data_IF_082616950425
#
_entry.id   IF_082616950425
#
_cell.length_a   1.000
_cell.length_b   1.000
_cell.length_c   1.000
_cell.angle_alpha   90.00
_cell.angle_beta   90.00
_cell.angle_gamma   90.00
#
_symmetry.space_group_name_H-M   'P 1'
#
loop_
_entity.id
_entity.type
_entity.pdbx_description
1 polymer ?
#
# COMPACT_ATOMS: atom_id res chain seq x y z
N UNK A 1 -23.74 -6.53 23.23
CA UNK A 1 -23.40 -5.51 23.59
C UNK A 1 -23.09 -5.15 22.09
N UNK A 2 -23.72 -3.74 21.64
CA UNK A 2 -23.37 -2.80 20.38
C UNK A 2 -21.74 -2.41 20.83
N UNK A 3 -20.78 -2.59 19.64
CA UNK A 3 -19.51 -1.96 19.72
C UNK A 3 -19.88 -0.60 19.23
N UNK A 4 -19.25 0.34 19.61
CA UNK A 4 -19.23 1.87 19.00
C UNK A 4 -17.61 1.78 18.55
N UNK A 5 -17.67 2.14 17.11
CA UNK A 5 -16.79 2.62 16.44
C UNK A 5 -16.22 4.06 15.67
N UNK A 6 -15.06 4.32 16.07
CA UNK A 6 -14.79 5.46 15.75
C UNK A 6 -14.37 5.32 14.15
N UNK A 7 -14.87 5.71 13.10
CA UNK A 7 -14.14 5.83 11.73
C UNK A 7 -13.14 7.05 11.87
N UNK A 8 -11.76 6.95 11.53
CA UNK A 8 -11.02 8.00 10.93
C UNK A 8 -11.34 8.73 10.21
N UNK A 9 -11.53 10.27 10.31
CA UNK A 9 -11.94 10.76 8.98
C UNK A 9 -10.29 11.71 8.72
N UNK A 10 -9.48 11.32 9.07
CA UNK A 10 -7.64 11.74 8.37
C UNK A 10 -6.31 10.92 8.76
N UNK A 11 -5.74 10.76 7.44
CA UNK A 11 -4.92 10.61 7.53
C UNK A 11 -4.10 9.88 9.00
N UNK A 12 -3.32 8.87 9.26
CA UNK A 12 -2.52 8.90 11.08
C UNK A 12 -1.10 8.57 10.56
N UNK A 13 -0.05 9.22 10.96
CA UNK A 13 1.04 9.03 10.42
C UNK A 13 2.22 8.98 11.69
N UNK A 14 3.42 8.05 11.67
CA UNK A 14 4.22 8.14 13.18
C UNK A 14 5.61 8.33 11.92
N UNK A 15 6.37 8.77 13.04
CA UNK A 15 7.90 8.86 12.81
C UNK A 15 8.36 7.86 12.52
N UNK A 16 8.64 6.72 13.46
CA UNK A 16 8.83 5.65 13.79
C UNK A 16 8.14 4.25 13.68
N UNK A 17 8.22 3.08 13.66
CA UNK A 17 8.21 2.09 13.35
C UNK A 17 7.84 1.60 15.54
N UNK A 18 6.48 1.21 15.48
CA UNK A 18 6.10 1.21 16.83
C UNK A 18 6.04 2.29 17.37
N UNK A 19 6.43 3.93 16.72
CA UNK A 19 5.89 5.10 17.08
C UNK A 19 4.22 5.11 17.33
N UNK A 20 3.63 6.41 18.31
CA UNK A 20 2.31 7.20 18.11
C UNK A 20 2.11 7.42 16.72
N UNK A 21 1.32 6.97 16.58
CA UNK A 21 0.10 7.76 14.89
C UNK A 21 -0.51 8.88 15.74
N UNK A 22 -0.02 10.05 14.67
CA UNK A 22 -0.34 11.17 14.96
C UNK A 22 -1.57 11.73 13.59
N UNK A 23 -2.49 12.47 13.65
CA UNK A 23 -2.85 13.06 12.56
C UNK A 23 -2.19 14.26 11.58
N UNK A 24 -2.29 13.23 10.25
CA UNK A 24 -1.93 14.32 9.23
C UNK A 24 -2.74 14.49 8.15
N UNK A 25 -2.42 15.98 7.62
CA UNK A 25 -2.76 16.07 5.91
C UNK A 25 -3.14 15.14 4.90
N UNK A 26 -3.65 14.62 4.17
CA UNK A 26 -3.30 13.96 2.99
C UNK A 26 -2.56 13.96 1.63
N UNK A 27 -1.73 15.56 2.29
CA UNK A 27 -0.65 16.22 1.49
C UNK A 27 0.36 15.25 1.79
N UNK A 28 0.08 15.39 3.26
CA UNK A 28 1.54 14.66 4.27
C UNK A 28 1.98 13.10 3.97
N UNK A 29 0.43 12.59 3.83
CA UNK A 29 0.81 10.85 4.20
C UNK A 29 0.64 10.15 3.18
N UNK A 30 0.50 11.12 1.81
CA UNK A 30 0.87 10.77 0.07
C UNK A 30 2.09 11.23 -0.46
N UNK A 31 2.68 12.22 0.32
CA UNK A 31 3.77 12.51 -0.01
C UNK A 31 4.88 11.18 0.84
N UNK A 32 4.22 10.66 1.74
CA UNK A 32 5.10 10.46 2.66
C UNK A 32 5.10 8.71 1.89
N UNK A 33 3.79 8.30 1.44
CA UNK A 33 4.26 6.85 0.56
C UNK A 33 4.56 6.81 -0.67
N UNK A 34 5.03 8.32 -1.26
CA UNK A 34 5.52 8.40 -2.51
C UNK A 34 6.56 8.13 -2.34
N UNK A 35 6.85 8.87 -1.32
CA UNK A 35 8.58 8.72 -0.88
C UNK A 35 9.05 7.49 -0.64
N UNK A 36 8.64 6.66 -0.09
CA UNK A 36 9.07 5.81 0.48
C UNK A 36 8.56 4.40 -1.10
N UNK A 37 7.74 4.35 -1.55
CA UNK A 37 7.41 3.86 -3.08
C UNK A 37 8.81 4.19 -3.91
N UNK A 38 9.16 5.43 -4.06
CA UNK A 38 10.00 5.65 -4.68
C UNK A 38 11.60 5.42 -4.57
N UNK A 39 11.93 4.95 -3.24
CA UNK A 39 13.49 4.29 -2.91
C UNK A 39 13.31 3.13 -3.07
N UNK A 40 12.11 2.50 -2.59
CA UNK A 40 11.57 0.88 -2.97
C UNK A 40 12.10 0.61 -4.18
N UNK A 41 11.60 1.41 -5.00
CA UNK A 41 11.35 1.39 -6.63
C UNK A 41 12.89 1.62 -7.11
N UNK A 42 13.64 2.45 -6.61
CA UNK A 42 14.90 2.53 -7.13
C UNK A 42 15.80 1.32 -6.63
N UNK A 43 15.22 0.50 -5.65
CA UNK A 43 15.89 -0.54 -5.59
C UNK A 43 15.82 -1.75 -5.99
N UNK A 44 15.41 -1.92 -7.24
CA UNK A 44 15.33 -2.83 -8.20
C UNK A 44 16.56 -3.84 -8.51
N UNK A 45 16.11 -5.24 -8.83
CA UNK A 45 17.58 -6.13 -8.45
C UNK A 45 17.80 -6.33 -10.03
N UNK A 46 19.07 -7.04 -10.52
CA UNK A 46 19.41 -7.21 -11.80
C UNK A 46 18.34 -8.05 -12.30
N UNK A 47 17.46 -8.81 -12.06
CA UNK A 47 16.36 -9.13 -12.59
C UNK A 47 14.49 -8.44 -13.12
N UNK A 48 15.02 -6.97 -12.55
CA UNK A 48 13.80 -6.12 -12.96
C UNK A 48 13.09 -5.43 -11.81
N UNK A 49 12.69 -6.65 -10.73
CA UNK A 49 12.06 -6.49 -9.85
C UNK A 49 12.20 -5.83 -8.65
N UNK A 50 11.29 -4.76 -8.20
CA UNK A 50 11.22 -4.09 -6.88
C UNK A 50 11.31 -5.05 -5.88
N UNK A 51 11.94 -4.80 -4.70
CA UNK A 51 11.83 -5.42 -3.92
C UNK A 51 10.31 -5.06 -2.40
N UNK A 52 9.38 -5.15 -3.11
CA UNK A 52 8.33 -4.71 -2.56
C UNK A 52 6.34 -5.43 -3.17
N UNK A 53 5.85 -5.71 -2.61
CA UNK A 53 4.56 -6.83 -2.55
C UNK A 53 3.79 -6.09 -2.78
N UNK A 54 2.38 -6.42 -3.22
CA UNK A 54 1.00 -6.72 -3.24
C UNK A 54 0.29 -7.48 -3.07
N UNK A 55 -0.52 -7.59 -2.22
CA UNK A 55 -1.76 -8.03 -1.65
C UNK A 55 -3.11 -7.56 -2.40
N UNK A 56 -3.79 -8.65 -3.46
CA UNK A 56 -5.23 -8.34 -4.06
C UNK A 56 -6.06 -9.47 -2.86
N UNK A 57 -7.23 -9.08 -3.56
CA UNK A 57 -8.34 -9.63 -2.66
C UNK A 57 -9.67 -10.45 -3.94
N UNK A 58 -9.32 -11.65 -3.56
CA UNK A 58 -10.48 -12.76 -4.03
C UNK A 58 -12.06 -12.41 -3.70
N UNK A 59 -12.00 -11.13 -2.65
CA UNK A 59 -13.46 -10.39 -2.71
C UNK A 59 -13.75 -9.24 -3.58
N UNK A 60 -12.71 -8.62 -3.91
CA UNK A 60 -12.74 -7.79 -4.77
C UNK A 60 -12.92 -7.71 -6.15
N UNK A 61 -13.69 -6.88 -6.85
CA UNK A 61 -14.35 -6.55 -8.15
C UNK A 61 -13.17 -7.09 -9.06
N UNK A 62 -13.15 -7.73 -10.58
CA UNK A 62 -12.14 -7.85 -11.14
C UNK A 62 -11.74 -6.30 -11.52
N UNK A 63 -12.35 -5.31 -11.72
CA UNK A 63 -11.71 -4.32 -12.13
C UNK A 63 -10.69 -3.98 -11.13
N UNK A 64 -10.77 -3.80 -9.62
CA UNK A 64 -9.73 -3.06 -9.07
C UNK A 64 -8.25 -4.36 -8.78
N UNK A 65 -8.97 -5.62 -8.87
CA UNK A 65 -8.14 -6.55 -9.15
C UNK A 65 -7.34 -6.56 -10.40
N UNK A 66 -7.56 -5.95 -11.58
CA UNK A 66 -6.27 -5.56 -12.57
C UNK A 66 -5.97 -4.33 -12.55
N UNK A 67 -6.32 -3.30 -11.36
CA UNK A 67 -6.03 -2.07 -11.28
C UNK A 67 -4.91 -1.96 -10.65
N UNK A 68 -4.76 -3.26 -9.20
CA UNK A 68 -3.87 -3.57 -8.62
C UNK A 68 -2.57 -4.07 -9.21
N UNK A 69 -2.67 -5.13 -10.15
CA UNK A 69 -1.69 -5.58 -10.80
C UNK A 69 -1.39 -4.37 -11.85
N UNK A 70 -1.67 -3.52 -12.22
CA UNK A 70 -1.55 -3.01 -13.59
C UNK A 70 -0.44 -1.52 -12.51
N UNK A 71 -0.80 -1.15 -11.65
CA UNK A 71 -0.15 0.05 -10.73
C UNK A 71 1.14 -1.38 -10.22
N UNK A 72 0.84 -2.10 -9.72
CA UNK A 72 2.26 -3.20 -9.34
C UNK A 72 3.11 -3.37 -10.44
N UNK A 73 2.70 -3.36 -11.20
CA UNK A 73 4.05 -3.78 -12.62
C UNK A 73 3.74 -2.54 -13.23
N UNK A 74 3.54 -1.57 -13.26
CA UNK A 74 3.50 -0.34 -14.19
C UNK A 74 4.38 1.23 -13.09
N UNK A 75 3.63 0.73 -11.91
CA UNK A 75 4.74 1.81 -11.14
C UNK A 75 5.09 2.05 -10.53
N UNK A 76 4.84 0.53 -9.62
CA UNK A 76 5.96 0.07 -8.51
C UNK A 76 7.26 -0.33 -9.13
N UNK A 77 6.84 -1.50 -10.23
CA UNK A 77 7.67 -2.50 -10.79
C UNK A 77 8.25 -3.68 -10.29
N UNK A 78 7.21 -3.89 -9.66
CA UNK A 78 6.95 -5.63 -8.97
C UNK A 78 6.23 -6.44 -9.86
N UNK A 79 6.70 -7.45 -10.13
CA UNK A 79 5.82 -8.99 -10.22
C UNK A 79 5.17 -9.64 -8.99
N UNK A 80 5.33 -9.07 -7.81
CA UNK A 80 5.56 -9.46 -6.20
C UNK A 80 4.14 -9.35 -6.05
N UNK A 81 3.47 -9.95 -6.67
CA UNK A 81 1.61 -10.00 -6.40
C UNK A 81 0.77 -10.96 -6.32
N UNK A 82 -0.14 -11.23 -5.04
CA UNK A 82 -0.85 -12.38 -4.90
C UNK A 82 -1.73 -11.89 -4.45
N UNK A 83 -2.99 -13.20 -4.57
CA UNK A 83 -4.48 -13.06 -2.95
C UNK A 83 -4.60 -13.48 -2.70
N UNK A 84 -5.34 -13.01 -1.26
CA UNK A 84 -5.51 -13.84 -0.12
C UNK A 84 -6.51 -15.23 -0.47
N UNK A 85 -6.43 -15.42 -1.69
CA UNK A 85 -7.51 -16.63 -2.65
C UNK A 85 -8.64 -17.42 -1.39
N UNK A 86 -8.83 -17.31 -0.49
CA UNK A 86 -9.59 -17.85 0.39
C UNK A 86 -9.81 -16.89 1.36
N UNK A 87 -10.98 -16.33 1.51
CA UNK A 87 -11.64 -16.06 2.53
C UNK A 87 -13.19 -16.00 2.61
#
# INVERSE_FOLDING_TARGET
>A
MPKSYVRLTQPLVRETKGGELRPATWDEALDRTVAAFRTIAAQRASNGSAPIGVFSCSKATNEVNYAAQKFSRAVLGSNNIDSCNRT
#
